data_IF_420495855281
#
_entry.id   IF_420495855281
#
_cell.length_a   1.000
_cell.length_b   1.000
_cell.length_c   1.000
_cell.angle_alpha   90.00
_cell.angle_beta   90.00
_cell.angle_gamma   90.00
#
_symmetry.space_group_name_H-M   'P 1'
#
loop_
_entity.id
_entity.type
_entity.pdbx_description
1 polymer ?
#
# COMPACT_ATOMS: atom_id res chain seq x y z
N UNK A 1 9.79 12.86 1.16
CA UNK A 1 9.82 12.04 2.65
C UNK A 1 10.50 11.17 2.66
N UNK A 2 11.23 11.04 3.93
CA UNK A 2 12.28 10.26 4.34
C UNK A 2 11.23 9.46 5.72
N UNK A 3 11.83 8.12 5.16
CA UNK A 3 11.17 7.20 6.02
C UNK A 3 12.20 6.33 6.91
N UNK A 4 11.67 6.92 8.76
CA UNK A 4 12.66 6.25 9.72
C UNK A 4 11.99 5.17 10.57
N UNK A 5 11.72 4.16 9.71
CA UNK A 5 11.37 2.69 10.67
C UNK A 5 12.28 1.29 9.92
N UNK A 6 12.11 0.42 11.11
CA UNK A 6 13.69 -0.48 11.07
C UNK A 6 13.04 -1.68 9.72
N UNK A 7 11.16 -1.32 9.58
CA UNK A 7 10.92 -2.49 8.29
C UNK A 7 11.73 -1.78 6.78
N UNK A 8 12.14 -0.81 6.49
CA UNK A 8 12.72 -0.26 5.36
C UNK A 8 13.67 -0.41 5.10
N UNK A 9 14.39 -0.80 6.01
CA UNK A 9 16.18 -1.62 6.26
C UNK A 9 16.14 -2.86 5.41
N UNK A 10 15.13 -3.52 6.13
CA UNK A 10 14.99 -5.31 5.39
C UNK A 10 14.25 -5.23 3.78
N UNK A 11 13.60 -4.12 3.24
CA UNK A 11 12.98 -4.23 2.43
C UNK A 11 14.23 -3.68 1.40
N UNK A 12 15.33 -2.55 1.56
CA UNK A 12 16.01 -2.59 0.36
C UNK A 12 17.25 -3.94 1.13
N UNK A 13 17.33 -4.62 1.77
CA UNK A 13 18.31 -5.99 1.77
C UNK A 13 17.68 -6.85 0.65
N UNK A 14 16.73 -6.45 0.33
CA UNK A 14 15.83 -7.85 -0.21
C UNK A 14 16.07 -7.37 -1.46
N UNK A 15 15.95 -6.46 -1.92
CA UNK A 15 15.85 -5.67 -3.16
C UNK A 15 17.03 -5.28 -3.98
N UNK A 16 18.45 -5.35 -3.18
CA UNK A 16 19.90 -5.36 -3.03
C UNK A 16 20.07 -7.20 -4.04
N UNK A 17 19.94 -7.88 -3.00
CA UNK A 17 20.09 -9.25 -3.62
C UNK A 17 19.30 -9.40 -4.82
N UNK A 18 18.08 -8.71 -4.96
CA UNK A 18 17.57 -9.53 -6.73
C UNK A 18 17.82 -8.53 -7.49
N UNK A 19 18.60 -7.51 -7.44
CA UNK A 19 19.49 -6.51 -8.35
C UNK A 19 20.63 -7.47 -8.58
N UNK A 20 21.35 -7.95 -7.72
CA UNK A 20 22.52 -8.50 -7.94
C UNK A 20 22.43 -9.59 -8.64
N UNK A 21 21.55 -10.54 -8.40
CA UNK A 21 21.20 -11.51 -9.22
C UNK A 21 21.08 -11.19 -10.60
N UNK A 22 20.16 -10.43 -10.90
CA UNK A 22 19.23 -9.69 -12.34
C UNK A 22 20.88 -9.44 -13.05
N UNK A 23 21.39 -8.71 -12.24
CA UNK A 23 22.73 -8.12 -12.79
C UNK A 23 23.97 -9.51 -13.20
N UNK A 24 24.09 -10.13 -12.52
CA UNK A 24 24.71 -11.14 -12.78
C UNK A 24 24.30 -12.15 -13.89
N UNK A 25 22.67 -12.14 -14.01
CA UNK A 25 22.28 -13.02 -15.18
C UNK A 25 22.36 -12.24 -16.44
N UNK A 26 23.13 -10.74 -16.37
CA UNK A 26 22.73 -9.68 -17.81
C UNK A 26 21.10 -9.75 -17.98
N UNK A 27 20.37 -9.62 -16.87
CA UNK A 27 19.39 -8.86 -16.69
C UNK A 27 19.37 -7.39 -16.24
N UNK A 28 17.78 -6.69 -16.99
CA UNK A 28 17.65 -5.30 -16.75
C UNK A 28 17.13 -5.32 -15.04
N UNK A 29 18.08 -4.65 -13.92
CA UNK A 29 17.99 -4.25 -12.72
C UNK A 29 16.60 -2.97 -12.65
N UNK A 30 16.05 -3.40 -11.73
CA UNK A 30 14.89 -2.81 -11.22
C UNK A 30 15.13 -1.96 -10.81
N UNK A 31 15.10 -0.31 -10.72
CA UNK A 31 14.74 0.64 -9.63
C UNK A 31 13.85 0.09 -8.25
N UNK A 32 14.67 0.50 -7.37
CA UNK A 32 13.96 0.38 -5.82
C UNK A 32 12.52 1.47 -5.76
N UNK A 33 11.50 0.97 -5.75
CA UNK A 33 10.61 2.22 -5.50
C UNK A 33 9.82 1.17 -4.73
N UNK A 34 9.79 1.47 -3.47
CA UNK A 34 9.05 0.27 -2.24
C UNK A 34 8.03 1.42 -2.07
N UNK A 35 6.69 0.69 -2.18
CA UNK A 35 5.58 1.15 -1.66
C UNK A 35 5.32 1.80 -0.41
N UNK A 36 5.54 3.20 0.00
CA UNK A 36 5.72 3.69 1.39
C UNK A 36 4.38 2.66 2.08
N UNK A 37 5.10 2.38 3.54
CA UNK A 37 4.26 1.58 4.80
C UNK A 37 4.43 2.23 5.69
N UNK A 38 3.31 2.60 6.61
CA UNK A 38 3.54 2.57 7.97
C UNK A 38 2.64 1.65 8.84
N UNK A 39 2.80 1.88 9.79
CA UNK A 39 1.61 1.50 10.80
C UNK A 39 1.60 1.99 12.50
N UNK A 40 0.63 2.15 12.65
CA UNK A 40 0.88 2.43 14.79
C UNK A 40 -0.39 1.69 15.35
N UNK A 41 -0.01 1.08 16.26
CA UNK A 41 -1.46 0.95 17.51
C UNK A 41 -1.43 1.73 18.54
N UNK A 42 -2.70 2.39 18.48
CA UNK A 42 -2.67 3.77 19.26
C UNK A 42 -4.34 3.35 20.21
N UNK A 43 -4.69 2.77 21.58
CA UNK A 43 -5.07 2.25 21.90
C UNK A 43 -6.05 1.35 21.70
N UNK A 44 -5.50 0.05 20.88
CA UNK A 44 -6.20 -0.80 20.61
C UNK A 44 -6.30 -0.85 19.29
N UNK A 45 -6.45 0.48 19.01
CA UNK A 45 -6.43 0.82 16.91
C UNK A 45 -5.33 0.68 16.75
N UNK A 46 -5.37 -0.37 15.22
CA UNK A 46 -4.35 -0.64 14.53
C UNK A 46 -4.72 0.59 13.51
N UNK A 47 -3.80 1.10 12.94
CA UNK A 47 -3.90 2.02 11.69
C UNK A 47 -2.83 1.44 10.95
N UNK A 48 -2.98 1.16 9.78
CA UNK A 48 -1.91 0.68 8.76
C UNK A 48 -2.46 1.98 7.06
N UNK A 49 -1.09 2.14 6.28
CA UNK A 49 -1.20 3.11 5.59
C UNK A 49 -0.07 2.43 4.71
N UNK A 50 -0.51 2.37 3.07
CA UNK A 50 0.14 1.64 1.78
C UNK A 50 0.26 3.07 0.98
N UNK A 51 1.41 3.46 0.53
CA UNK A 51 1.52 4.79 -0.31
C UNK A 51 1.50 6.05 -0.11
N UNK A 52 1.57 6.91 -0.41
CA UNK A 52 1.32 8.23 -0.71
C UNK A 52 -0.19 9.01 -1.34
N UNK A 53 -0.41 9.52 0.16
CA UNK A 53 -1.38 10.54 -0.84
C UNK A 53 -1.42 11.76 -1.14
N UNK A 54 -1.89 12.58 -1.51
CA UNK A 54 -1.82 14.12 -1.63
C UNK A 54 -3.29 14.48 -2.01
N UNK A 55 -3.57 15.77 -1.05
CA UNK A 55 -4.65 16.35 -1.07
C UNK A 55 -5.87 16.47 -2.05
N UNK A 56 -5.71 16.48 -3.58
CA UNK A 56 -6.56 15.97 -4.57
C UNK A 56 -6.70 14.95 -4.86
N UNK A 57 -6.66 13.93 -3.76
CA UNK A 57 -6.81 12.84 -4.09
C UNK A 57 -8.69 12.27 -3.76
N UNK A 58 -8.77 11.83 -4.77
CA UNK A 58 -10.51 11.01 -4.09
C UNK A 58 -10.32 9.98 -3.37
N UNK A 59 -11.32 10.06 -2.54
CA UNK A 59 -11.28 8.83 -1.11
C UNK A 59 -11.98 8.10 -1.28
N UNK A 60 -12.32 6.88 -1.12
CA UNK A 60 -13.61 5.95 -1.08
C UNK A 60 -13.41 4.95 -0.09
N UNK A 61 -14.63 5.08 0.78
CA UNK A 61 -14.45 3.85 1.75
C UNK A 61 -15.29 2.95 1.34
N UNK A 62 -14.19 1.67 1.17
CA UNK A 62 -14.24 0.48 0.25
C UNK A 62 -14.31 -0.53 1.55
N UNK A 63 -14.94 -0.88 2.82
CA UNK A 63 -14.82 -1.47 3.79
C UNK A 63 -15.58 -1.13 5.13
N UNK A 64 -16.84 -1.51 6.00
CA UNK A 64 -16.34 -1.12 7.32
C UNK A 64 -17.37 0.38 7.07
N UNK A 65 -17.06 1.37 8.19
CA UNK A 65 -17.35 2.40 8.43
C UNK A 65 -16.50 3.01 9.42
N UNK A 66 -16.49 4.75 9.19
CA UNK A 66 -15.68 5.52 10.44
C UNK A 66 -16.55 5.50 11.95
N UNK A 67 -17.59 5.07 11.80
CA UNK A 67 -18.52 5.66 12.90
C UNK A 67 -18.32 4.15 13.60
N UNK A 68 -17.61 3.40 13.37
CA UNK A 68 -17.15 1.80 13.79
C UNK A 68 -16.02 1.83 14.02
N UNK A 69 -15.17 2.70 13.96
CA UNK A 69 -13.99 2.57 14.28
C UNK A 69 -13.06 1.35 13.18
N UNK A 70 -13.87 1.11 12.35
CA UNK A 70 -13.17 -0.05 11.50
C UNK A 70 -13.33 0.19 10.25
N UNK A 71 -12.10 0.45 9.16
CA UNK A 71 -12.69 0.96 8.18
C UNK A 71 -11.16 0.70 7.09
N UNK A 72 -11.87 0.52 5.79
CA UNK A 72 -10.23 0.69 4.46
C UNK A 72 -10.88 1.24 3.94
N UNK A 73 -9.85 2.59 3.24
CA UNK A 73 -10.56 3.57 2.36
C UNK A 73 -9.18 3.04 1.40
N UNK A 74 -9.59 3.43 0.06
CA UNK A 74 -8.83 3.51 -1.24
C UNK A 74 -8.78 5.79 -1.38
N UNK A 75 -7.22 5.56 -2.19
CA UNK A 75 -7.00 7.06 -2.09
C UNK A 75 -6.45 6.62 -3.85
N UNK A 76 -7.15 7.40 -4.47
CA UNK A 76 -7.05 7.47 -6.32
C UNK A 76 -6.64 9.23 -6.39
N UNK A 77 -6.16 9.01 -7.41
CA UNK A 77 -5.62 10.39 -8.75
C UNK A 77 -5.39 10.35 -9.98
N UNK A 78 -6.05 10.63 -10.70
CA UNK A 78 -5.68 10.42 -12.06
C UNK A 78 -6.00 9.36 -12.77
N UNK A 79 -7.42 8.31 -11.97
CA UNK A 79 -7.26 7.63 -12.54
C UNK A 79 -6.73 6.43 -11.83
N UNK A 80 -5.64 5.98 -11.36
CA UNK A 80 -4.76 5.16 -10.57
C UNK A 80 -5.02 5.40 -8.85
N UNK A 81 -4.69 4.17 -8.34
CA UNK A 81 -4.84 3.92 -7.19
C UNK A 81 -3.39 4.39 -6.52
N UNK A 82 -3.25 5.30 -5.45
CA UNK A 82 -2.36 5.88 -5.09
C UNK A 82 -1.96 6.28 -3.47
N UNK A 83 -2.56 5.69 -2.76
CA UNK A 83 -2.77 5.05 -1.25
C UNK A 83 -3.74 3.77 -0.67
N UNK A 84 -3.78 3.20 0.49
CA UNK A 84 -4.80 2.75 1.34
C UNK A 84 -4.84 2.47 2.89
N UNK A 85 -5.53 3.51 3.30
CA UNK A 85 -5.82 3.58 4.90
C UNK A 85 -6.66 2.20 5.03
N UNK A 86 -5.99 1.74 6.15
CA UNK A 86 -6.93 1.17 7.09
C UNK A 86 -7.17 1.32 8.90
N UNK A 87 -8.27 1.49 9.00
CA UNK A 87 -8.19 1.40 10.89
C UNK A 87 -8.95 0.33 10.91
N UNK A 88 -7.98 -0.60 11.97
CA UNK A 88 -8.97 -2.35 12.15
C UNK A 88 -9.08 -3.33 10.97
N UNK A 89 -8.18 -3.16 10.18
CA UNK A 89 -8.81 -3.52 8.64
C UNK A 89 -7.65 -4.26 7.74
N UNK A 90 -6.73 -4.63 8.43
CA UNK A 90 -5.26 -5.65 7.84
C UNK A 90 -5.87 -6.55 6.94
N UNK A 91 -6.66 -7.29 6.85
CA UNK A 91 -7.20 -8.25 5.97
C UNK A 91 -7.61 -7.57 4.56
N UNK A 92 -7.72 -5.99 4.41
CA UNK A 92 -8.34 -5.74 3.51
C UNK A 92 -7.51 -4.74 2.82
N UNK A 93 -6.76 -4.14 3.84
CA UNK A 93 -5.25 -3.57 3.24
C UNK A 93 -4.41 -3.59 2.79
N UNK A 94 -3.40 -4.92 3.27
CA UNK A 94 -2.43 -5.69 3.10
C UNK A 94 -2.54 -6.25 1.68
N UNK A 95 -2.96 -6.64 0.90
CA UNK A 95 -3.15 -7.32 -0.28
C UNK A 95 -2.86 -6.17 -1.52
N UNK A 96 -3.18 -4.74 -1.38
CA UNK A 96 -2.87 -3.46 -1.83
C UNK A 96 -1.43 -3.48 -2.05
N UNK A 97 -0.60 -4.21 -1.19
CA UNK A 97 0.66 -3.46 -1.37
C UNK A 97 1.40 -4.10 -2.82
N UNK A 98 1.13 -5.21 -3.64
CA UNK A 98 1.08 -5.62 -4.67
C UNK A 98 0.59 -4.83 -5.83
N UNK A 99 -0.63 -4.12 -5.54
CA UNK A 99 -1.87 -3.66 -6.14
C UNK A 99 -1.02 -2.16 -6.45
N UNK A 100 -0.45 -1.53 -5.52
CA UNK A 100 0.13 -0.29 -5.53
C UNK A 100 1.95 -0.12 -6.15
N UNK A 101 2.25 -1.36 -6.14
CA UNK A 101 3.49 -2.09 -7.04
C UNK A 101 3.04 -2.05 -8.18
N UNK A 102 2.37 -2.55 -8.81
CA UNK A 102 1.66 -2.67 -10.32
C UNK A 102 1.00 -1.44 -10.66
N UNK A 103 0.74 -0.23 -9.96
CA UNK A 103 -0.08 1.03 -10.28
C UNK A 103 -1.28 0.38 -10.90
N UNK A 104 -2.26 -0.10 -10.74
CA UNK A 104 -3.45 -0.59 -10.98
C UNK A 104 -4.29 0.76 -11.32
N UNK A 105 -4.79 0.78 -12.05
CA UNK A 105 -6.49 1.82 -12.26
C UNK A 105 -7.01 1.85 -11.10
N UNK A 106 -7.84 2.95 -10.38
CA UNK A 106 -8.50 3.34 -9.46
C UNK A 106 -10.01 2.23 -9.35
N UNK A 107 -10.53 2.20 -10.64
CA UNK A 107 -11.24 1.35 -10.89
C UNK A 107 -10.81 -0.03 -10.38
N UNK A 108 -9.92 -0.59 -11.20
CA UNK A 108 -9.54 -2.17 -10.55
C UNK A 108 -9.51 -2.29 -8.92
N UNK A 109 -8.92 -1.46 -8.66
CA UNK A 109 -8.76 -1.01 -7.07
C UNK A 109 -10.02 -1.48 -6.21
N UNK A 110 -10.87 -0.71 -7.22
CA UNK A 110 -12.36 -0.62 -6.32
C UNK A 110 -12.84 -2.47 -6.46
N UNK A 111 -12.77 -2.81 -7.78
CA UNK A 111 -13.57 -4.43 -7.61
C UNK A 111 -12.13 -5.41 -6.94
N UNK A 112 -11.37 -4.79 -6.86
CA UNK A 112 -10.57 -6.24 -5.51
C UNK A 112 -10.82 -6.13 -4.72
N UNK A 113 -11.26 -4.20 -3.96
CA UNK A 113 -11.90 -4.29 -2.71
C UNK A 113 -13.44 -4.77 -2.45
N UNK A 114 -13.79 -4.45 -3.54
CA UNK A 114 -15.26 -5.28 -3.48
C UNK A 114 -15.21 -6.78 -3.08
N UNK A 115 -14.12 -7.74 -3.89
CA UNK A 115 -14.20 -9.06 -3.93
C UNK A 115 -13.33 -9.14 -2.36
N UNK A 116 -12.94 -8.58 -1.62
CA UNK A 116 -12.20 -8.87 -0.47
C UNK A 116 -13.11 -8.53 0.57
N UNK A 117 -14.32 -7.84 0.87
CA UNK A 117 -15.34 -7.87 1.50
C UNK A 117 -16.31 -8.54 1.27
N UNK A 118 -16.46 -9.23 0.25
CA UNK A 118 -18.19 -10.28 -0.49
C UNK A 118 -17.79 -11.36 0.12
#
# INVERSE_FOLDING_TARGET
MRIEHWTNAAEQGAHVGTNLMAWSAGEPTHAYEPVPFFWSEQYDRRIQFLGRPAGDDEVCIVAGSVADRKFATLYGSGGRLRGVLGLNMPRVVMPFRAHLEQRISFVDALDVAADLVG
#
